data_IF_833826893990
#
_entry.id   IF_833826893990
#
_cell.length_a   1.000
_cell.length_b   1.000
_cell.length_c   1.000
_cell.angle_alpha   90.00
_cell.angle_beta   90.00
_cell.angle_gamma   90.00
#
_symmetry.space_group_name_H-M   'P 1'
#
loop_
_entity.id
_entity.type
_entity.pdbx_description
1 polymer ?
#
# COMPACT_ATOMS: atom_id res chain seq x y z
N UNK A 1 16.52 -8.65 12.25
CA UNK A 1 15.29 -8.35 10.82
C UNK A 1 14.37 -8.09 11.45
N UNK A 2 13.79 -6.88 11.14
CA UNK A 2 12.64 -6.59 11.83
C UNK A 2 11.37 -7.40 11.46
N UNK A 3 10.63 -7.47 12.33
CA UNK A 3 9.23 -8.60 12.16
C UNK A 3 8.52 -7.89 11.53
N UNK A 4 8.24 -7.80 10.44
CA UNK A 4 7.03 -7.02 9.36
C UNK A 4 5.59 -7.98 9.99
N UNK A 5 5.11 -6.61 11.20
CA UNK A 5 4.19 -7.04 12.39
C UNK A 5 2.58 -7.75 11.05
N UNK A 6 2.05 -8.37 11.83
CA UNK A 6 0.96 -9.23 11.01
C UNK A 6 0.37 -8.54 9.79
N UNK A 7 0.59 -9.11 8.63
CA UNK A 7 -0.38 -8.56 7.60
C UNK A 7 -1.75 -8.87 8.11
N UNK A 8 -3.03 -7.97 7.43
CA UNK A 8 -4.38 -7.77 7.94
C UNK A 8 -4.78 -8.83 7.61
N UNK A 9 -6.17 -9.22 8.06
CA UNK A 9 -6.66 -10.97 8.41
C UNK A 9 -7.50 -10.97 6.23
N UNK A 10 -7.42 -12.36 5.57
CA UNK A 10 -7.80 -12.59 3.88
C UNK A 10 -9.42 -11.86 3.94
N UNK A 11 -9.98 -11.98 4.88
CA UNK A 11 -11.15 -11.30 4.86
C UNK A 11 -11.12 -9.92 4.58
N UNK A 12 -10.41 -8.66 5.85
CA UNK A 12 -10.31 -7.94 5.38
C UNK A 12 -9.93 -7.19 4.22
N UNK A 13 -8.74 -7.98 3.43
CA UNK A 13 -8.26 -7.52 2.16
C UNK A 13 -9.53 -7.46 1.15
N UNK A 14 -10.36 -8.77 1.32
CA UNK A 14 -11.05 -9.42 0.41
C UNK A 14 -11.80 -8.19 0.22
N UNK A 15 -13.08 -7.48 1.18
CA UNK A 15 -13.57 -6.47 1.49
C UNK A 15 -13.04 -4.97 0.47
N UNK A 16 -11.54 -5.14 1.13
CA UNK A 16 -11.18 -3.52 0.62
C UNK A 16 -10.83 -4.14 -1.07
N UNK A 17 -10.45 -5.05 -1.36
CA UNK A 17 -10.48 -5.62 -2.99
C UNK A 17 -11.44 -5.62 -3.88
N UNK A 18 -12.88 -5.80 -3.21
CA UNK A 18 -13.97 -5.50 -3.90
C UNK A 18 -14.12 -4.31 -4.08
N UNK A 19 -14.40 -3.72 -3.05
CA UNK A 19 -14.59 -1.59 -2.89
C UNK A 19 -14.29 -1.53 -3.85
N UNK A 20 -12.89 -1.43 -3.87
CA UNK A 20 -12.03 -0.78 -5.06
C UNK A 20 -12.26 -1.36 -6.49
N UNK A 21 -12.69 -2.89 -6.84
CA UNK A 21 -13.00 -3.06 -8.01
C UNK A 21 -14.33 -2.57 -7.90
N UNK A 22 -15.51 -2.10 -7.18
CA UNK A 22 -16.63 -1.58 -7.50
C UNK A 22 -16.19 -0.12 -8.03
N UNK A 23 -15.87 0.39 -7.59
CA UNK A 23 -15.23 1.86 -7.35
C UNK A 23 -14.55 2.06 -9.31
N UNK A 24 -13.85 0.99 -9.05
CA UNK A 24 -13.45 0.80 -11.26
C UNK A 24 -14.52 0.57 -11.98
N UNK A 25 -15.40 -0.29 -11.74
CA UNK A 25 -16.59 -0.70 -12.28
C UNK A 25 -17.45 -0.16 -12.82
N UNK A 26 -18.03 0.76 -11.81
CA UNK A 26 -19.09 1.89 -11.55
C UNK A 26 -18.74 3.12 -12.65
N UNK A 27 -17.70 2.86 -13.68
CA UNK A 27 -17.62 3.55 -14.79
C UNK A 27 -18.49 3.81 -16.09
N UNK A 28 -19.20 2.48 -16.06
CA UNK A 28 -19.81 2.42 -17.36
C UNK A 28 -20.43 3.15 -18.16
N UNK A 29 -20.83 4.85 -17.45
CA UNK A 29 -21.47 5.94 -18.21
C UNK A 29 -20.94 7.16 -17.63
N UNK A 30 -20.09 8.11 -17.74
CA UNK A 30 -20.36 8.94 -17.95
C UNK A 30 -18.67 9.74 -18.72
N UNK A 31 -18.70 10.62 -19.71
CA UNK A 31 -18.04 11.31 -19.61
C UNK A 31 -17.23 12.49 -18.93
N UNK A 32 -15.81 12.43 -18.32
CA UNK A 32 -15.35 13.29 -17.22
C UNK A 32 -15.08 12.54 -15.87
N UNK A 33 -14.48 11.48 -15.94
CA UNK A 33 -13.69 10.53 -14.96
C UNK A 33 -12.28 11.18 -14.89
N UNK A 34 -11.90 11.43 -13.69
CA UNK A 34 -10.11 11.80 -13.49
C UNK A 34 -9.30 10.41 -13.63
N UNK A 35 -8.99 9.78 -14.66
CA UNK A 35 -8.29 8.95 -15.10
C UNK A 35 -7.03 8.91 -14.46
N UNK A 36 -6.49 9.88 -13.55
CA UNK A 36 -5.57 9.46 -12.36
C UNK A 36 -5.85 9.06 -11.42
N UNK A 37 -7.21 9.15 -10.55
CA UNK A 37 -7.52 8.19 -9.56
C UNK A 37 -7.90 6.65 -9.61
N UNK A 38 -8.21 6.70 -10.97
CA UNK A 38 -8.35 4.88 -11.66
C UNK A 38 -6.74 4.32 -11.39
N UNK A 39 -5.86 4.88 -12.01
CA UNK A 39 -4.53 4.47 -12.17
C UNK A 39 -4.01 4.13 -10.53
N UNK A 40 -4.32 5.17 -9.90
CA UNK A 40 -3.92 5.14 -8.06
C UNK A 40 -4.80 3.62 -7.63
N UNK A 41 -6.32 3.53 -7.98
CA UNK A 41 -6.46 2.43 -7.49
C UNK A 41 -6.69 1.01 -8.02
N UNK A 42 -6.21 1.13 -9.39
CA UNK A 42 -5.92 -0.45 -10.29
C UNK A 42 -4.46 -0.64 -9.22
N UNK A 43 -3.26 0.30 -9.01
CA UNK A 43 -2.09 0.28 -8.80
C UNK A 43 -2.36 -0.41 -7.33
N UNK A 44 -3.36 0.09 -6.09
CA UNK A 44 -3.79 -0.72 -4.37
C UNK A 44 -4.46 -2.24 -4.79
N UNK A 45 -5.25 -2.02 -5.91
CA UNK A 45 -5.73 -3.57 -6.13
C UNK A 45 -4.74 -4.37 -6.74
N UNK A 46 -4.05 -4.41 -7.72
CA UNK A 46 -3.25 -5.01 -7.80
C UNK A 46 -1.95 -5.89 -6.82
N UNK A 47 -1.54 -4.78 -5.77
CA UNK A 47 -0.91 -4.91 -4.57
C UNK A 47 -1.47 -5.87 -3.39
N UNK A 48 -3.01 -5.37 -3.53
CA UNK A 48 -3.58 -6.20 -2.70
C UNK A 48 -4.13 -7.41 -2.66
N UNK A 49 -4.24 -8.00 -4.27
CA UNK A 49 -3.74 -9.37 -4.75
C UNK A 49 -3.10 -9.95 -4.36
N UNK A 50 -1.63 -8.94 -4.95
CA UNK A 50 -0.74 -9.74 -4.78
C UNK A 50 -0.01 -9.92 -3.23
N UNK A 51 -0.01 -9.56 -2.25
CA UNK A 51 -0.02 -9.49 -0.46
C UNK A 51 -0.79 -10.89 -0.28
N UNK A 52 -2.49 -10.82 -0.90
CA UNK A 52 -3.29 -11.90 -0.56
C UNK A 52 -3.25 -13.30 -1.08
N UNK A 53 -2.59 -13.45 -2.66
CA UNK A 53 -2.58 -14.74 -2.80
C UNK A 53 -0.75 -14.95 -3.46
N UNK A 54 0.08 -13.95 -3.34
CA UNK A 54 1.42 -14.06 -3.70
C UNK A 54 1.63 -13.60 -5.78
N UNK A 55 2.27 -14.45 -5.62
CA UNK A 55 2.10 -14.30 -7.29
C UNK A 55 3.66 -13.27 -8.19
N UNK A 56 3.55 -12.97 -9.18
CA UNK A 56 4.07 -11.71 -9.46
C UNK A 56 3.53 -10.23 -8.94
N UNK A 57 4.61 -9.60 -7.91
CA UNK A 57 4.42 -8.53 -7.66
C UNK A 57 4.18 -7.45 -8.67
N UNK A 58 3.00 -6.25 -8.11
CA UNK A 58 3.04 -5.35 -9.74
C UNK A 58 3.72 -4.67 -10.10
N UNK A 59 4.95 -3.88 -9.87
CA UNK A 59 6.35 -3.33 -10.26
C UNK A 59 7.12 -3.88 -10.86
N UNK A 60 7.76 -4.70 -9.66
CA UNK A 60 8.98 -5.72 -10.05
C UNK A 60 9.13 -7.10 -10.55
N UNK A 61 7.80 -7.68 -10.91
CA UNK A 61 7.29 -8.32 -11.48
C UNK A 61 8.22 -9.70 -10.92
N UNK A 62 8.30 -9.60 -9.82
CA UNK A 62 8.65 -10.67 -8.60
C UNK A 62 8.31 -11.68 -8.98
N UNK A 63 8.53 -13.31 -8.71
CA UNK A 63 7.35 -14.02 -8.09
C UNK A 63 7.40 -14.40 -6.91
N UNK A 64 6.64 -14.43 -5.77
CA UNK A 64 6.80 -14.73 -4.90
C UNK A 64 5.64 -15.41 -4.14
N UNK A 65 5.92 -16.73 -3.08
CA UNK A 65 4.76 -17.26 -2.80
C UNK A 65 4.29 -16.93 -1.58
N UNK A 66 2.78 -17.21 -1.44
CA UNK A 66 2.28 -16.96 -0.29
C UNK A 66 2.72 -17.44 1.24
N UNK A 67 3.07 -17.00 1.91
CA UNK A 67 3.12 -15.67 2.65
C UNK A 67 3.86 -14.73 2.14
N UNK A 68 3.95 -13.61 0.80
CA UNK A 68 4.57 -12.77 0.75
C UNK A 68 5.55 -12.19 2.03
N UNK A 69 6.88 -12.65 1.48
CA UNK A 69 8.07 -12.20 2.42
C UNK A 69 8.34 -10.65 2.73
N UNK A 70 8.93 -10.52 4.23
CA UNK A 70 9.67 -8.88 4.44
C UNK A 70 10.41 -8.67 3.16
N UNK A 71 11.42 -9.39 2.58
CA UNK A 71 12.17 -9.16 1.85
C UNK A 71 11.84 -8.63 0.22
N UNK A 72 11.05 -9.34 -0.01
CA UNK A 72 9.77 -8.82 -0.93
C UNK A 72 8.82 -7.71 -1.09
N UNK A 73 8.15 -7.85 0.19
CA UNK A 73 7.62 -6.47 0.34
C UNK A 73 8.67 -5.13 0.57
N UNK A 74 9.40 -4.84 1.17
CA UNK A 74 10.63 -4.27 1.13
C UNK A 74 11.18 -3.70 -0.12
N UNK A 75 10.99 -4.61 -1.35
CA UNK A 75 11.73 -4.93 -2.57
C UNK A 75 10.36 -4.50 -3.62
N UNK A 76 9.67 -4.36 -3.03
CA UNK A 76 8.55 -3.49 -4.05
C UNK A 76 8.08 -2.66 -3.62
N UNK A 77 8.15 -1.92 -1.90
CA UNK A 77 7.98 -0.67 -1.76
C UNK A 77 9.41 0.34 -2.49
N UNK A 78 10.78 -0.46 -2.46
CA UNK A 78 11.79 0.15 -2.81
C UNK A 78 11.38 0.53 -4.55
N UNK A 79 10.70 -0.46 -5.23
CA UNK A 79 10.14 0.43 -6.58
C UNK A 79 8.60 1.30 -6.94
N UNK A 80 8.13 1.21 -5.57
CA UNK A 80 6.56 1.78 -5.71
C UNK A 80 7.81 3.44 -5.31
N UNK A 81 8.27 3.59 -5.07
CA UNK A 81 9.10 4.90 -4.39
C UNK A 81 9.93 5.43 -5.51
N UNK A 82 10.62 4.24 -6.32
CA UNK A 82 11.37 5.04 -7.57
C UNK A 82 10.73 4.92 -8.69
N UNK A 83 8.85 4.87 -8.67
CA UNK A 83 8.17 4.62 -9.47
C UNK A 83 7.13 6.20 -9.59
N UNK A 84 7.03 6.26 -8.28
CA UNK A 84 6.66 7.94 -7.37
C UNK A 84 7.76 8.95 -8.17
N UNK A 85 8.57 8.61 -7.61
CA UNK A 85 9.71 9.69 -8.08
C UNK A 85 9.86 10.00 -9.44
N UNK A 86 9.85 9.08 -10.34
CA UNK A 86 9.86 8.95 -12.02
C UNK A 86 9.53 9.95 -12.57
N UNK A 87 9.38 9.45 -14.33
CA UNK A 87 9.11 10.86 -14.76
C UNK A 87 7.38 10.75 -14.99
N UNK A 88 7.42 9.41 -15.15
CA UNK A 88 5.88 9.00 -16.06
C UNK A 88 4.69 9.53 -14.87
N UNK A 89 3.49 10.24 -15.26
CA UNK A 89 2.86 10.17 -14.90
C UNK A 89 1.66 9.35 -14.37
N UNK A 90 1.46 8.40 -15.13
CA UNK A 90 0.76 7.69 -15.03
C UNK A 90 1.32 6.26 -14.01
N UNK A 91 3.05 6.52 -14.07
CA UNK A 91 3.71 5.67 -13.10
C UNK A 91 3.92 5.74 -11.91
N UNK A 92 3.63 7.83 -11.80
CA UNK A 92 3.67 7.94 -10.00
C UNK A 92 1.83 7.52 -9.75
N UNK A 93 0.83 7.94 -10.01
CA UNK A 93 0.10 7.29 -9.47
C UNK A 93 -0.54 5.62 -9.58
N UNK A 94 -0.19 4.83 -10.44
CA UNK A 94 -0.20 3.29 -10.13
C UNK A 94 0.61 3.13 -8.76
N UNK A 95 2.19 3.30 -8.90
CA UNK A 95 3.20 3.04 -8.22
C UNK A 95 3.00 4.13 -6.73
N UNK A 96 2.23 4.89 -6.83
CA UNK A 96 1.66 5.18 -4.94
C UNK A 96 0.22 4.43 -4.68
N UNK A 97 -0.69 4.16 -5.45
CA UNK A 97 -1.40 3.11 -5.46
C UNK A 97 -0.93 1.72 -4.79
N UNK A 98 -0.02 1.45 -5.50
CA UNK A 98 0.85 -0.02 -4.41
C UNK A 98 1.75 0.00 -3.47
N UNK A 99 2.42 1.09 -3.41
CA UNK A 99 2.92 1.83 -1.38
C UNK A 99 1.73 1.81 -0.87
N UNK A 100 0.78 2.62 -1.06
CA UNK A 100 -0.26 2.80 -0.36
C UNK A 100 -1.34 1.36 0.62
N UNK A 101 -1.31 0.86 -0.45
CA UNK A 101 -2.00 -0.48 -0.34
C UNK A 101 -1.29 -1.67 0.50
N UNK A 102 0.13 -1.82 0.22
CA UNK A 102 1.22 -2.08 0.91
C UNK A 102 1.48 -1.68 2.13
N UNK A 103 1.52 -0.32 2.30
CA UNK A 103 1.74 -0.14 3.69
C UNK A 103 0.63 -0.03 4.37
N UNK A 104 -0.69 0.24 4.20
CA UNK A 104 -2.33 0.25 4.72
C UNK A 104 -2.11 -1.84 4.93
N UNK A 105 -1.56 -2.83 4.03
CA UNK A 105 -1.78 -4.12 4.24
C UNK A 105 -0.60 -4.66 5.74
N UNK A 106 0.04 -4.39 5.45
CA UNK A 106 1.32 -4.91 6.63
C UNK A 106 1.83 -3.69 7.65
N UNK A 107 1.97 -2.50 7.43
CA UNK A 107 2.85 -1.41 7.89
C UNK A 107 1.61 -0.24 9.40
N UNK A 108 0.64 -0.31 8.86
CA UNK A 108 -0.32 0.82 9.03
C UNK A 108 -0.98 0.28 10.11
N UNK A 109 -0.53 -0.54 11.21
CA UNK A 109 -1.24 -0.94 12.41
C UNK A 109 -1.88 0.45 12.71
N UNK A 110 -3.46 0.07 13.04
CA UNK A 110 -4.10 1.27 14.11
C UNK A 110 -3.69 1.30 15.62
N UNK A 111 -2.70 0.62 15.76
CA UNK A 111 -1.80 0.67 16.99
C UNK A 111 -1.79 2.12 16.81
N UNK A 112 -2.21 2.81 18.24
CA UNK A 112 -1.79 3.98 18.60
C UNK A 112 -0.59 4.30 19.09
N UNK A 113 0.32 5.37 18.65
CA UNK A 113 1.60 5.31 19.10
C UNK A 113 1.79 4.94 20.29
N UNK A 114 2.79 3.40 20.98
CA UNK A 114 3.04 3.37 22.13
C UNK A 114 3.43 4.55 22.95
N UNK A 115 2.86 4.83 23.67
CA UNK A 115 3.51 5.86 24.64
C UNK A 115 3.66 5.50 25.85
N UNK A 116 4.87 4.82 25.92
CA UNK A 116 5.63 4.73 27.22
C UNK A 116 6.33 5.97 27.24
N UNK A 117 6.56 5.63 28.85
CA UNK A 117 7.06 6.89 29.16
C UNK A 117 8.31 7.76 28.68
N UNK A 118 9.21 6.96 28.25
CA UNK A 118 10.95 7.12 27.45
C UNK A 118 10.04 8.38 26.38
N UNK A 119 9.13 7.60 25.42
CA UNK A 119 8.77 8.50 24.31
C UNK A 119 8.11 10.38 24.78
N UNK A 120 7.28 10.01 26.04
CA UNK A 120 6.83 11.50 26.83
C UNK A 120 8.07 12.45 27.37
N UNK A 121 9.05 12.50 27.70
CA UNK A 121 10.03 12.88 27.62
C UNK A 121 10.98 13.59 26.89
N UNK A 122 10.86 12.89 24.75
CA UNK A 122 11.00 13.67 24.32
C UNK A 122 10.22 15.00 23.38
N UNK A 123 9.00 14.60 24.15
CA UNK A 123 7.78 15.54 23.64
C UNK A 123 8.55 16.82 24.71
N UNK A 124 8.30 16.54 25.97
CA UNK A 124 8.48 17.92 26.94
C UNK A 124 9.76 18.85 26.97
N UNK A 125 10.34 17.77 25.97
CA UNK A 125 12.02 19.11 24.96
C UNK A 125 11.77 20.08 23.94
N UNK A 126 10.60 19.55 23.16
CA UNK A 126 10.61 20.30 22.55
C UNK A 126 9.59 21.56 22.99
N UNK A 127 9.70 22.93 22.86
CA UNK A 127 9.45 24.11 23.47
C UNK A 127 8.03 24.39 22.69
N UNK A 128 7.19 24.66 22.84
CA UNK A 128 5.71 25.27 22.04
C UNK A 128 6.50 26.40 21.10
N UNK A 129 6.56 26.88 19.97
CA UNK A 129 6.99 27.68 19.22
C UNK A 129 5.81 28.60 18.80
#
# INVERSE_FOLDING_TARGET
>A
MAELRRTRAPDVLDEMISTLRVRLGDGNGSAGRDVRVDDFHRGAVAALVWVRDGGAAPLTGCVDPVPVSPAAVVRELSAANEAIFGRSEIGRLYGGGVEHAIMWAHLASANAPVWDRANLAYLAECPDE
#
